data_IF_866298997792
#
_entry.id   IF_866298997792
#
_cell.length_a   1.000
_cell.length_b   1.000
_cell.length_c   1.000
_cell.angle_alpha   90.00
_cell.angle_beta   90.00
_cell.angle_gamma   90.00
#
_symmetry.space_group_name_H-M   'P 1'
#
loop_
_entity.id
_entity.type
_entity.pdbx_description
1 polymer ?
#
# COMPACT_ATOMS: atom_id res chain seq x y z
N UNK A 1 16.58 17.84 -6.95
CA UNK A 1 15.26 17.73 -6.40
C UNK A 1 15.25 16.09 -5.28
N UNK A 2 15.31 16.22 -4.24
CA UNK A 2 14.61 15.04 -3.64
C UNK A 2 13.37 15.10 -3.97
N UNK A 3 13.30 14.04 -4.92
CA UNK A 3 11.54 13.77 -5.20
C UNK A 3 10.33 13.45 -4.12
N UNK A 4 9.75 14.24 -4.32
CA UNK A 4 8.45 14.09 -3.11
C UNK A 4 8.27 12.84 -3.08
N UNK A 5 7.56 11.90 -2.70
CA UNK A 5 6.72 10.43 -1.67
C UNK A 5 5.81 10.93 -2.10
N UNK A 6 4.69 11.69 -1.78
CA UNK A 6 3.84 11.92 -1.95
C UNK A 6 2.91 12.26 -3.24
N UNK A 7 1.34 11.26 -3.61
CA UNK A 7 1.18 12.14 -5.01
C UNK A 7 0.60 13.13 -5.16
N UNK A 8 0.46 14.05 -6.01
CA UNK A 8 0.36 15.30 -6.29
C UNK A 8 -1.04 16.09 -6.25
N UNK A 9 -2.34 14.70 -6.10
CA UNK A 9 -3.61 14.91 -5.80
C UNK A 9 -4.23 14.06 -4.65
N UNK A 10 -4.45 14.33 -3.77
CA UNK A 10 -4.40 13.47 -2.83
C UNK A 10 -5.50 14.57 -1.82
N UNK A 11 -7.06 13.72 -1.87
CA UNK A 11 -7.83 14.17 -0.99
C UNK A 11 -7.50 13.70 1.01
N UNK A 12 -7.24 12.80 1.06
CA UNK A 12 -6.62 12.32 2.46
C UNK A 12 -5.57 13.47 3.03
N UNK A 13 -5.10 14.32 2.58
CA UNK A 13 -4.07 15.03 3.29
C UNK A 13 -5.31 15.23 3.74
N UNK A 14 -4.05 16.21 5.41
CA UNK A 14 -4.92 16.48 6.83
C UNK A 14 -4.29 17.98 6.43
N UNK A 15 -4.79 18.69 7.80
CA UNK A 15 -4.57 19.84 8.10
C UNK A 15 -2.53 19.43 8.30
N UNK A 16 -2.22 21.28 7.67
CA UNK A 16 -0.80 21.03 7.77
C UNK A 16 -0.50 20.58 9.68
N UNK A 17 0.50 20.22 9.85
CA UNK A 17 0.83 20.37 11.17
C UNK A 17 1.70 21.16 11.67
N UNK A 18 1.45 21.68 13.29
CA UNK A 18 2.40 22.52 14.06
C UNK A 18 2.66 21.88 15.15
N UNK A 19 4.05 22.54 15.80
CA UNK A 19 4.83 22.20 16.91
C UNK A 19 3.93 21.62 17.71
N UNK A 20 2.38 22.88 18.14
CA UNK A 20 1.79 22.84 19.16
C UNK A 20 0.58 21.56 18.89
N UNK A 21 0.54 21.20 18.26
CA UNK A 21 -0.63 19.91 17.54
C UNK A 21 0.13 18.62 17.56
N UNK A 22 1.49 18.48 17.24
CA UNK A 22 2.23 17.11 17.78
C UNK A 22 2.52 16.84 18.90
N UNK A 23 2.83 18.49 20.04
CA UNK A 23 3.10 17.97 21.50
C UNK A 23 1.47 17.29 21.92
N UNK A 24 0.35 17.68 21.57
CA UNK A 24 -0.58 17.45 21.67
C UNK A 24 -0.91 16.28 21.46
N UNK A 25 -0.66 15.85 20.24
CA UNK A 25 -0.62 14.55 19.91
C UNK A 25 0.25 13.46 20.69
N UNK A 26 1.23 13.61 20.85
CA UNK A 26 2.32 13.05 21.91
C UNK A 26 2.15 12.73 23.09
N UNK A 27 1.27 13.40 23.35
CA UNK A 27 0.80 14.15 24.58
C UNK A 27 -0.60 13.04 25.10
N UNK A 28 -1.26 12.69 24.28
CA UNK A 28 -2.59 12.11 23.86
C UNK A 28 -2.12 10.29 24.32
N UNK A 29 -1.22 10.16 22.83
CA UNK A 29 -0.76 8.94 22.76
C UNK A 29 0.34 8.69 23.76
N UNK A 30 0.81 9.10 24.90
CA UNK A 30 2.03 8.73 25.89
C UNK A 30 3.06 8.51 24.93
N UNK A 31 3.63 8.85 23.68
CA UNK A 31 4.87 8.63 23.27
C UNK A 31 5.63 9.68 23.04
N UNK A 32 6.76 9.69 22.08
CA UNK A 32 7.75 10.47 21.22
C UNK A 32 7.67 10.24 19.79
N UNK A 33 6.57 10.72 19.08
CA UNK A 33 6.66 10.02 17.62
C UNK A 33 8.11 9.98 16.91
N UNK A 34 8.26 9.38 16.01
CA UNK A 34 9.55 9.39 15.07
C UNK A 34 10.07 10.77 14.66
N UNK A 35 11.23 11.51 14.66
CA UNK A 35 12.02 12.35 14.09
C UNK A 35 11.67 12.41 12.55
N UNK A 36 11.67 11.48 11.93
CA UNK A 36 11.86 11.25 10.56
C UNK A 36 10.12 11.09 10.02
N UNK A 37 9.38 10.54 11.07
CA UNK A 37 8.09 10.57 10.79
C UNK A 37 7.39 12.65 10.57
N UNK A 38 7.84 12.83 12.10
CA UNK A 38 7.51 14.32 11.85
C UNK A 38 7.95 15.41 10.86
N UNK A 39 9.03 15.10 10.55
CA UNK A 39 9.80 15.71 9.47
C UNK A 39 8.91 15.46 7.85
N UNK A 40 8.56 14.03 7.64
CA UNK A 40 7.72 13.60 6.25
C UNK A 40 6.39 14.46 6.41
N UNK A 41 5.50 14.66 7.79
CA UNK A 41 4.48 15.05 7.66
C UNK A 41 4.96 17.15 7.89
N UNK A 42 5.50 17.27 8.07
CA UNK A 42 6.20 18.76 7.82
C UNK A 42 5.72 19.47 6.06
N UNK A 43 5.84 17.82 5.10
CA UNK A 43 6.19 18.23 3.68
C UNK A 43 4.60 18.43 3.68
N UNK A 44 3.86 17.10 4.12
CA UNK A 44 2.53 17.07 3.77
C UNK A 44 1.81 15.63 4.97
N UNK A 45 0.65 16.62 5.91
CA UNK A 45 0.00 15.53 6.69
C UNK A 45 -0.20 14.43 6.36
N UNK A 46 -0.04 13.81 6.57
CA UNK A 46 -0.54 11.89 5.59
C UNK A 46 -0.97 12.22 4.56
N UNK A 47 -1.36 10.80 3.58
CA UNK A 47 -1.79 10.74 2.11
C UNK A 47 -1.11 9.73 2.00
N UNK A 48 -1.57 9.41 0.25
CA UNK A 48 -1.19 8.36 -0.56
C UNK A 48 0.42 9.00 -0.93
N UNK A 49 1.51 7.86 -1.47
CA UNK A 49 2.72 7.62 -1.36
C UNK A 49 3.00 7.32 -3.14
N UNK A 50 3.91 7.75 -3.19
CA UNK A 50 3.98 6.79 -4.44
C UNK A 50 4.98 5.54 -4.83
N UNK A 51 5.45 5.17 -3.52
CA UNK A 51 6.26 3.73 -3.29
C UNK A 51 5.27 3.00 -2.55
N UNK A 52 4.67 2.42 -3.26
CA UNK A 52 3.77 1.48 -3.04
C UNK A 52 3.91 -0.13 -2.86
N UNK A 53 5.16 -0.16 -2.47
CA UNK A 53 6.09 -1.26 -1.68
C UNK A 53 6.99 -1.26 -0.98
N UNK A 54 7.55 -2.36 -0.18
CA UNK A 54 8.35 -2.10 0.85
C UNK A 54 8.85 -4.25 1.14
N UNK A 55 10.26 -4.43 0.25
CA UNK A 55 10.43 -5.19 0.61
C UNK A 55 10.70 -6.12 1.47
N UNK A 56 10.63 -7.29 1.50
CA UNK A 56 10.68 -8.52 2.77
C UNK A 56 11.46 -9.62 2.65
N UNK A 57 12.15 -10.35 3.39
CA UNK A 57 13.07 -11.66 2.96
C UNK A 57 12.27 -12.86 2.82
N UNK A 58 10.72 -12.56 3.66
CA UNK A 58 9.66 -13.48 4.20
C UNK A 58 8.57 -13.48 3.49
N UNK A 59 7.71 -14.23 2.91
CA UNK A 59 6.66 -14.42 2.71
C UNK A 59 5.51 -13.60 3.70
N UNK A 60 4.38 -12.82 3.03
CA UNK A 60 3.39 -12.10 3.77
C UNK A 60 2.00 -12.71 3.29
N UNK A 61 0.90 -12.22 3.76
CA UNK A 61 -0.42 -12.49 3.19
C UNK A 61 -0.86 -11.50 1.88
N UNK A 62 -0.12 -10.83 1.57
CA UNK A 62 0.47 -10.03 0.27
C UNK A 62 1.16 -10.52 -0.84
N UNK A 63 2.38 -11.09 -0.63
CA UNK A 63 3.11 -11.31 -1.50
C UNK A 63 4.37 -12.51 -0.81
N UNK A 64 5.24 -12.97 -1.80
CA UNK A 64 6.03 -13.30 -1.11
C UNK A 64 7.68 -13.07 -0.59
N UNK A 65 7.71 -11.72 -1.21
CA UNK A 65 8.73 -10.50 -1.11
C UNK A 65 8.90 -9.50 -0.99
N UNK A 66 7.71 -8.83 -0.78
CA UNK A 66 7.30 -7.27 -0.56
C UNK A 66 6.11 -7.31 0.48
N UNK A 67 5.61 -6.54 1.26
CA UNK A 67 4.38 -5.65 1.50
C UNK A 67 3.84 -4.72 0.82
N UNK A 68 2.81 -4.28 0.30
CA UNK A 68 1.40 -3.43 -0.35
C UNK A 68 1.81 -2.53 0.72
N UNK A 69 1.85 -0.58 0.25
CA UNK A 69 1.60 0.41 1.20
C UNK A 69 0.95 1.42 0.56
N UNK A 70 -0.13 2.11 0.49
CA UNK A 70 -0.35 2.93 -0.50
C UNK A 70 -0.75 4.33 0.30
N UNK A 71 -0.36 4.44 1.52
CA UNK A 71 -0.47 5.68 2.22
C UNK A 71 0.23 5.33 3.54
N UNK A 72 0.65 6.89 4.16
CA UNK A 72 1.12 7.00 5.78
C UNK A 72 -0.08 8.03 6.15
N UNK A 73 -0.78 7.44 7.11
CA UNK A 73 -1.63 8.12 8.21
C UNK A 73 -1.14 9.78 8.42
N UNK A 74 -1.15 10.45 8.64
CA UNK A 74 -0.99 11.83 9.41
C UNK A 74 -1.30 12.03 10.74
N UNK A 75 -1.42 13.13 11.42
CA UNK A 75 -0.90 13.77 12.47
C UNK A 75 -2.49 14.19 12.36
N UNK A 76 -3.72 13.77 13.30
CA UNK A 76 -5.26 13.81 13.33
C UNK A 76 -6.15 13.29 13.92
N UNK A 77 -7.49 13.84 14.19
CA UNK A 77 -8.57 12.85 14.94
C UNK A 77 -9.00 11.89 13.54
N UNK A 78 -9.85 12.22 12.32
CA UNK A 78 -10.78 12.03 11.85
C UNK A 78 -9.79 11.41 10.67
N UNK A 79 -9.66 10.26 10.21
CA UNK A 79 -8.02 9.84 8.94
C UNK A 79 -6.49 9.91 9.55
N UNK A 80 -6.77 10.45 10.66
CA UNK A 80 -5.27 10.38 11.45
C UNK A 80 -4.79 9.43 12.24
N UNK A 81 -3.48 9.43 13.13
CA UNK A 81 -3.34 8.59 13.92
C UNK A 81 -4.14 8.61 15.11
N UNK A 82 -5.01 9.57 15.58
CA UNK A 82 -5.31 8.95 16.70
C UNK A 82 -6.35 8.59 16.70
N UNK A 83 -6.69 7.86 15.81
CA UNK A 83 -7.93 6.40 15.23
C UNK A 83 -6.99 5.22 15.92
N UNK A 84 -6.41 5.09 16.20
CA UNK A 84 -5.44 3.72 16.41
C UNK A 84 -5.77 3.29 17.83
N UNK A 85 -6.42 3.93 18.79
CA UNK A 85 -7.01 3.58 20.51
C UNK A 85 -8.35 2.55 19.60
N UNK A 86 -8.96 3.23 18.77
CA UNK A 86 -10.46 2.81 18.22
C UNK A 86 -10.22 1.92 17.25
N UNK A 87 -8.99 1.71 16.48
CA UNK A 87 -9.10 0.77 15.67
C UNK A 87 -8.44 -0.77 16.20
N UNK A 88 -7.28 -0.64 16.90
CA UNK A 88 -6.74 -1.68 18.14
C UNK A 88 -8.24 -1.70 18.36
N UNK A 89 -8.79 -1.82 19.34
CA UNK A 89 -10.17 -2.12 20.08
C UNK A 89 -11.12 -2.83 19.25
N UNK A 90 -11.78 -1.84 17.83
CA UNK A 90 -12.59 -2.62 16.70
C UNK A 90 -11.91 -4.15 16.27
N UNK A 91 -10.55 -4.11 15.71
CA UNK A 91 -9.52 -5.07 15.55
C UNK A 91 -9.01 -6.26 16.19
N UNK A 92 -9.27 -5.67 17.45
CA UNK A 92 -8.33 -6.69 18.45
C UNK A 92 -7.03 -6.68 18.66
N UNK A 93 -6.27 -5.36 18.04
CA UNK A 93 -4.77 -5.38 17.55
C UNK A 93 -3.85 -5.53 19.07
N UNK A 94 -2.79 -5.71 18.76
CA UNK A 94 -1.63 -4.99 20.10
C UNK A 94 -1.72 -4.01 20.46
N UNK A 95 -1.90 -3.84 21.86
CA UNK A 95 -2.02 -2.60 22.71
C UNK A 95 -0.44 -1.45 22.52
N UNK A 96 -0.54 -0.25 22.67
CA UNK A 96 0.82 0.07 22.72
C UNK A 96 1.62 0.45 21.53
N UNK A 97 0.79 0.51 20.28
CA UNK A 97 0.92 0.47 19.00
C UNK A 97 0.36 1.89 18.55
N UNK A 98 1.11 2.37 17.45
CA UNK A 98 0.57 3.51 16.69
C UNK A 98 0.39 3.03 15.17
N UNK A 99 -1.09 3.27 14.70
CA UNK A 99 -1.00 2.60 13.29
C UNK A 99 -1.35 3.73 12.31
N UNK A 100 0.09 3.63 11.28
CA UNK A 100 0.81 4.15 10.38
C UNK A 100 -0.47 4.30 8.96
N UNK A 101 -0.41 2.93 8.77
CA UNK A 101 -1.14 3.18 7.86
C UNK A 101 -1.69 1.35 7.72
N UNK A 102 -2.54 0.75 6.93
CA UNK A 102 -3.24 -0.31 6.55
C UNK A 102 -4.74 -0.30 5.79
N UNK A 103 -5.71 -1.55 5.79
CA UNK A 103 -6.40 -1.54 4.91
C UNK A 103 -7.67 -2.32 6.19
N UNK A 104 -7.36 -2.71 6.65
CA UNK A 104 -8.27 -3.87 7.75
C UNK A 104 -7.72 -4.95 7.02
N UNK A 105 -6.85 -5.31 6.67
CA UNK A 105 -6.96 -6.90 6.49
C UNK A 105 -5.39 -6.90 6.90
N UNK A 106 -4.46 -6.00 6.65
CA UNK A 106 -3.18 -5.62 7.24
C UNK A 106 -3.03 -4.25 7.91
N UNK A 107 -1.73 -4.16 9.31
CA UNK A 107 -1.95 -3.29 9.59
C UNK A 107 -0.24 -2.78 9.58
N UNK A 108 0.14 -1.38 9.29
CA UNK A 108 1.58 -0.92 9.86
C UNK A 108 1.71 -0.42 10.93
N UNK A 109 2.55 -0.52 11.34
CA UNK A 109 2.31 0.43 12.77
C UNK A 109 3.94 0.72 13.73
N UNK A 110 3.79 1.56 14.09
CA UNK A 110 4.88 2.21 15.26
C UNK A 110 5.01 0.66 16.68
N UNK A 111 5.88 0.61 16.83
CA UNK A 111 5.67 -0.55 17.91
C UNK A 111 6.72 0.16 19.45
N UNK A 112 5.23 0.60 20.02
CA UNK A 112 5.86 1.12 21.46
C UNK A 112 6.00 0.09 22.89
N UNK A 113 5.57 -1.04 22.70
CA UNK A 113 5.51 -1.86 23.64
C UNK A 113 6.86 -2.41 24.43
N UNK A 114 7.98 -1.72 23.65
CA UNK A 114 9.65 -1.83 24.66
C UNK A 114 9.80 -0.30 24.46
N UNK A 115 9.56 0.90 23.92
CA UNK A 115 9.87 1.88 23.83
C UNK A 115 9.17 3.07 24.05
N UNK A 116 9.57 4.23 24.41
CA UNK A 116 8.61 5.58 24.69
C UNK A 116 8.88 6.21 23.43
N UNK A 117 10.25 5.92 22.25
CA UNK A 117 10.80 6.94 21.20
C UNK A 117 11.32 6.04 20.09
N UNK A 118 11.74 6.54 18.73
CA UNK A 118 12.43 5.85 17.70
C UNK A 118 12.20 4.57 18.19
N UNK A 119 10.41 4.17 17.50
CA UNK A 119 10.06 2.89 17.58
C UNK A 119 10.46 1.89 16.20
N UNK A 120 10.42 0.80 16.46
CA UNK A 120 10.83 -0.17 14.97
C UNK A 120 9.24 -0.01 14.59
N UNK A 121 8.93 -0.07 13.51
CA UNK A 121 8.00 -0.36 12.44
C UNK A 121 7.19 -1.91 12.45
N UNK A 122 5.78 -1.97 12.53
CA UNK A 122 6.07 -3.76 12.35
C UNK A 122 4.82 -3.69 11.20
N UNK A 123 4.82 -5.17 10.46
CA UNK A 123 3.56 -5.14 9.78
C UNK A 123 2.66 -5.91 11.18
N UNK A 124 1.38 -5.93 11.21
CA UNK A 124 0.78 -6.77 11.77
C UNK A 124 -0.70 -7.02 10.91
N UNK A 125 -0.58 -8.85 10.88
CA UNK A 125 -1.64 -9.31 9.73
C UNK A 125 -2.10 -10.82 10.80
N UNK A 126 -3.12 -11.78 9.60
CA UNK A 126 -3.67 -12.38 10.76
C UNK A 126 -4.50 -12.59 11.76
N UNK A 127 -5.44 -10.90 12.06
CA UNK A 127 -6.53 -10.59 12.94
C UNK A 127 -5.79 -9.91 14.03
N UNK A 128 -4.22 -9.72 13.90
CA UNK A 128 -3.39 -9.35 14.72
C UNK A 128 -2.29 -10.68 15.79
N UNK A 129 -2.16 -11.86 15.27
CA UNK A 129 -1.49 -12.83 15.80
C UNK A 129 -0.21 -13.06 15.18
N UNK A 130 -0.13 -12.20 13.95
CA UNK A 130 1.65 -11.94 13.53
C UNK A 130 1.98 -11.06 13.46
N UNK A 131 2.83 -10.60 14.06
CA UNK A 131 3.54 -9.15 14.09
C UNK A 131 5.43 -9.41 13.82
N UNK A 132 5.32 -8.63 12.72
CA UNK A 132 6.55 -8.94 12.15
C UNK A 132 7.32 -7.53 12.01
N UNK A 133 8.67 -7.48 12.09
CA UNK A 133 9.36 -6.74 12.30
C UNK A 133 9.79 -5.81 11.16
N UNK A 134 9.56 -4.82 10.24
CA UNK A 134 9.86 -4.38 9.04
C UNK A 134 11.10 -3.94 9.03
N UNK A 135 10.71 -2.72 10.21
CA UNK A 135 12.64 -2.00 9.90
C UNK A 135 12.91 -1.70 11.48
N UNK A 136 13.76 -1.26 11.60
CA UNK A 136 14.02 -1.19 13.56
C UNK A 136 13.90 0.35 13.67
N UNK A 137 13.75 1.32 12.90
CA UNK A 137 12.74 2.51 13.02
C UNK A 137 12.43 3.19 11.48
N UNK A 138 11.14 4.53 11.60
CA UNK A 138 11.11 4.82 10.67
C UNK A 138 11.35 5.43 9.55
N UNK A 139 13.12 5.74 9.74
CA UNK A 139 14.12 6.69 8.45
C UNK A 139 14.06 4.81 7.71
N UNK A 140 14.37 4.20 8.42
CA UNK A 140 15.11 2.82 8.23
C UNK A 140 13.76 2.70 6.84
N UNK A 141 12.81 2.52 7.53
CA UNK A 141 11.22 2.01 6.56
C UNK A 141 11.08 2.96 5.59
N UNK A 142 11.29 3.86 5.40
CA UNK A 142 10.70 5.19 4.60
C UNK A 142 11.91 5.13 3.53
N UNK A 143 12.96 4.94 3.82
CA UNK A 143 14.24 5.16 2.66
C UNK A 143 14.04 3.48 2.28
N UNK A 144 13.34 2.35 2.78
CA UNK A 144 13.26 1.31 1.99
C UNK A 144 11.94 0.93 1.18
N UNK A 145 11.05 2.10 1.14
CA UNK A 145 9.72 2.60 0.00
C UNK A 145 10.43 2.06 -1.56
N UNK A 146 9.76 1.41 -2.03
CA UNK A 146 9.91 1.20 -3.73
C UNK A 146 8.46 1.55 -4.10
N UNK A 147 9.06 1.29 -5.61
CA UNK A 147 7.65 0.72 -6.30
C UNK A 147 7.64 -0.68 -6.88
N UNK A 148 5.99 -1.08 -6.63
CA UNK A 148 5.70 -2.61 -7.57
C UNK A 148 5.95 -2.80 -8.75
N UNK A 149 7.32 -3.17 -9.50
CA UNK A 149 7.54 -3.06 -10.56
C UNK A 149 6.51 -4.70 -11.34
N UNK A 150 5.59 -4.84 -10.79
CA UNK A 150 4.51 -5.86 -11.22
C UNK A 150 3.25 -5.61 -12.43
N UNK A 151 3.86 -4.61 -12.61
CA UNK A 151 2.87 -3.98 -13.99
C UNK A 151 3.53 -3.75 -15.16
N UNK A 152 4.58 -3.54 -15.19
CA UNK A 152 5.17 -3.91 -16.58
C UNK A 152 5.87 -4.58 -16.90
N UNK A 153 5.84 -6.22 -16.58
CA UNK A 153 5.78 -7.47 -16.48
C UNK A 153 4.55 -8.10 -17.10
N UNK A 154 3.04 -7.68 -16.99
CA UNK A 154 2.78 -8.70 -17.75
C UNK A 154 3.36 -9.42 -18.99
N UNK A 155 3.47 -10.39 -19.50
CA UNK A 155 3.01 -10.60 -20.69
C UNK A 155 1.89 -10.23 -20.95
N UNK A 156 1.73 -9.30 -21.46
CA UNK A 156 0.56 -8.49 -22.12
C UNK A 156 -0.19 -9.66 -22.94
N UNK A 157 -1.20 -10.43 -22.35
CA UNK A 157 -1.99 -11.36 -22.81
C UNK A 157 -2.43 -10.64 -24.24
N UNK A 158 -1.72 -11.54 -25.21
CA UNK A 158 -1.81 -10.92 -26.97
C UNK A 158 -3.50 -9.83 -26.89
N UNK A 159 -4.58 -10.42 -26.43
CA UNK A 159 -5.83 -9.17 -26.19
C UNK A 159 -5.65 -7.65 -25.55
N UNK A 160 -5.06 -8.18 -24.33
CA UNK A 160 -4.74 -6.37 -24.03
C UNK A 160 -3.87 -5.64 -24.73
N UNK A 161 -2.86 -6.04 -25.71
CA UNK A 161 -1.96 -5.19 -26.76
C UNK A 161 -3.30 -4.94 -27.87
N UNK A 162 -4.12 -5.96 -28.59
CA UNK A 162 -4.98 -5.60 -29.77
C UNK A 162 -6.02 -4.35 -29.05
N UNK A 163 -6.22 -4.56 -27.33
CA UNK A 163 -7.64 -3.49 -26.94
C UNK A 163 -6.66 -2.28 -27.07
N UNK A 164 -5.87 -2.35 -26.81
CA UNK A 164 -4.28 -1.05 -26.48
C UNK A 164 -4.63 -0.35 -27.52
N UNK A 165 -3.99 -1.14 -28.61
CA UNK A 165 -4.11 -0.65 -30.13
C UNK A 165 -5.55 0.07 -31.14
N UNK A 166 -6.28 -0.74 -30.05
CA UNK A 166 -7.75 0.14 -30.58
C UNK A 166 -8.66 1.26 -30.21
N UNK A 167 -7.83 1.54 -28.86
CA UNK A 167 -8.19 2.50 -28.28
C UNK A 167 -7.34 3.66 -28.29
N UNK A 168 -6.22 3.49 -28.96
CA UNK A 168 -5.29 4.23 -29.33
C UNK A 168 -5.45 4.75 -30.83
N UNK A 169 -6.60 4.33 -31.46
CA UNK A 169 -6.87 4.23 -33.03
C UNK A 169 -5.96 3.34 -34.52
N UNK A 170 -5.14 2.65 -33.89
CA UNK A 170 -4.18 1.69 -34.97
C UNK A 170 -4.96 0.38 -35.35
N UNK A 171 -6.16 0.22 -34.85
CA UNK A 171 -7.04 -0.72 -35.48
C UNK A 171 -8.78 -0.39 -35.57
N UNK A 172 -9.25 -0.68 -36.85
CA UNK A 172 -10.70 0.09 -36.80
C UNK A 172 -11.67 -1.11 -36.09
N UNK A 173 -12.74 -0.74 -36.14
CA UNK A 173 -13.94 -1.26 -35.44
C UNK A 173 -14.09 -2.36 -36.30
N UNK A 174 -13.65 -2.51 -37.85
CA UNK A 174 -14.14 -3.47 -38.70
C UNK A 174 -12.62 -4.66 -38.41
N UNK A 175 -11.58 -4.31 -38.44
CA UNK A 175 -10.35 -5.06 -37.89
C UNK A 175 -10.95 -5.61 -36.46
N UNK A 176 -10.92 -4.85 -35.28
CA UNK A 176 -11.19 -5.71 -34.25
C UNK A 176 -12.25 -6.89 -34.00
N UNK A 177 -13.54 -6.33 -34.79
CA UNK A 177 -14.49 -7.60 -34.94
C UNK A 177 -14.16 -8.54 -35.64
N UNK A 178 -12.81 -8.57 -36.95
CA UNK A 178 -12.07 -9.97 -37.18
C UNK A 178 -11.49 -10.64 -36.21
N UNK A 179 -10.56 -9.52 -35.70
CA UNK A 179 -9.77 -10.77 -34.63
C UNK A 179 -10.43 -11.33 -33.62
N UNK A 180 -11.93 -10.60 -33.04
CA UNK A 180 -12.95 -11.50 -31.57
C UNK A 180 -13.13 -12.57 -32.40
N UNK A 181 -14.11 -12.64 -34.02
CA UNK A 181 -14.38 -13.27 -34.82
C UNK A 181 -13.41 -15.04 -34.68
N UNK A 182 -12.18 -14.74 -34.87
CA UNK A 182 -11.21 -15.93 -35.35
C UNK A 182 -10.90 -16.24 -33.70
N UNK A 183 -10.39 -15.28 -32.59
CA UNK A 183 -10.15 -16.30 -31.74
C UNK A 183 -11.72 -16.92 -31.30
N UNK A 184 -12.72 -16.68 -31.24
CA UNK A 184 -14.30 -17.06 -31.10
C UNK A 184 -13.91 -18.64 -31.50
N UNK A 185 -13.48 -18.19 -32.74
CA UNK A 185 -13.47 -19.95 -34.05
C UNK A 185 -12.92 -20.43 -33.24
N UNK A 186 -11.29 -19.86 -32.65
CA UNK A 186 -10.40 -20.76 -32.37
C UNK A 186 -10.51 -21.60 -31.20
N UNK A 187 -11.48 -20.94 -30.39
CA UNK A 187 -12.03 -21.53 -28.88
C UNK A 187 -12.53 -22.33 -29.19
N UNK A 188 -14.04 -22.68 -30.16
CA UNK A 188 -14.55 -23.59 -30.63
C UNK A 188 -13.69 -25.01 -31.31
N UNK A 189 -12.76 -24.64 -32.09
CA UNK A 189 -12.56 -25.93 -32.32
C UNK A 189 -11.80 -26.59 -31.43
N UNK A 190 -10.57 -25.51 -30.55
CA UNK A 190 -9.94 -26.23 -29.52
C UNK A 190 -10.81 -26.89 -28.31
N UNK A 191 -11.99 -26.54 -28.03
CA UNK A 191 -12.91 -26.93 -26.99
C UNK A 191 -13.59 -28.63 -27.60
N UNK A 192 -13.64 -28.60 -29.35
CA UNK A 192 -13.96 -29.61 -30.01
C UNK A 192 -12.92 -30.86 -30.02
N UNK A 193 -12.12 -30.76 -30.22
CA UNK A 193 -11.08 -31.73 -29.90
C UNK A 193 -10.12 -31.89 -28.51
N UNK A 194 -10.91 -32.06 -27.17
CA UNK A 194 -10.60 -32.38 -26.04
C UNK A 194 -11.94 -33.47 -26.11
N UNK A 195 -13.19 -33.29 -26.84
CA UNK A 195 -13.87 -34.50 -26.42
C UNK A 195 -13.75 -35.82 -27.21
N UNK A 196 -12.90 -36.17 -27.82
CA UNK A 196 -12.71 -36.90 -28.73
C UNK A 196 -11.72 -38.19 -28.33
N UNK A 197 -11.35 -37.71 -27.39
CA UNK A 197 -10.19 -39.51 -26.65
C UNK A 197 -11.46 -39.65 -25.57
N UNK A 198 -12.22 -40.65 -25.53
CA UNK A 198 -12.35 -41.37 -24.51
C UNK A 198 -12.62 -42.97 -25.45
#
# INVERSE_FOLDING_TARGET
MIKSIWKEHDEHKLKPITKETVAIVEKKLKVKLPESYISLLKEQNGGYIIFDSYPTDFPTSWADDHIYIDHIRGIGEEGGILESDYLIKEWGLPKEVVLISGDGHTWIAFDYRNTNKEPPVILIENDGEEIIELAPNFETFLNGLTNWEGSDSIEMCETDEIQEKYFKGEISDEQMKRIISEQTRNRRTNASSLFKVS
#
